data_IF_808871484191
#
_entry.id   IF_808871484191
#
_cell.length_a   1.000
_cell.length_b   1.000
_cell.length_c   1.000
_cell.angle_alpha   90.00
_cell.angle_beta   90.00
_cell.angle_gamma   90.00
#
_symmetry.space_group_name_H-M   'P 1'
#
loop_
_entity.id
_entity.type
_entity.pdbx_description
1 polymer ?
#
# COMPACT_ATOMS: atom_id res chain seq x y z
N UNK A 1 -9.28 -22.94 -8.64
CA UNK A 1 -8.62 -23.59 -8.90
C UNK A 1 -7.26 -23.91 -7.61
N UNK A 2 -7.06 -25.09 -7.10
CA UNK A 2 -6.45 -25.73 -6.25
C UNK A 2 -5.16 -25.53 -6.04
N UNK A 3 -4.06 -25.57 -4.70
CA UNK A 3 -2.94 -26.03 -4.54
C UNK A 3 -2.93 -27.05 -3.34
N UNK A 4 -1.92 -27.88 -3.43
CA UNK A 4 -1.51 -29.09 -2.83
C UNK A 4 -0.11 -29.00 -1.97
N UNK A 5 0.87 -28.05 -2.64
CA UNK A 5 2.04 -27.73 -2.29
C UNK A 5 2.83 -26.57 -3.28
N UNK A 6 4.01 -26.99 -2.80
CA UNK A 6 4.75 -25.72 -3.88
C UNK A 6 6.07 -26.76 -4.10
N UNK A 7 6.98 -26.45 -5.45
CA UNK A 7 8.38 -26.76 -5.59
C UNK A 7 9.35 -25.36 -4.82
N UNK A 8 9.89 -25.82 -4.25
CA UNK A 8 11.01 -25.00 -3.56
C UNK A 8 12.43 -25.18 -3.82
N UNK A 9 12.98 -24.27 -3.91
CA UNK A 9 14.57 -24.78 -4.31
C UNK A 9 15.46 -24.22 -3.30
N UNK A 10 16.36 -24.83 -2.54
CA UNK A 10 17.23 -24.53 -1.62
C UNK A 10 18.25 -23.66 -1.86
N UNK A 11 18.76 -23.19 -0.81
CA UNK A 11 20.01 -21.96 -1.18
C UNK A 11 21.31 -22.98 -1.83
N UNK A 12 21.47 -24.31 -1.46
CA UNK A 12 22.45 -25.03 -2.34
C UNK A 12 22.06 -25.30 -3.50
N UNK A 13 20.65 -24.65 -3.89
CA UNK A 13 20.44 -25.23 -5.14
C UNK A 13 18.99 -26.54 -5.11
N UNK A 14 19.43 -27.34 -4.75
CA UNK A 14 18.20 -28.33 -4.30
C UNK A 14 16.74 -28.31 -4.27
N UNK A 15 16.24 -28.79 -5.38
CA UNK A 15 14.87 -28.34 -5.45
C UNK A 15 14.34 -29.75 -4.63
N UNK A 16 13.21 -29.65 -3.89
CA UNK A 16 12.23 -30.64 -3.59
C UNK A 16 10.67 -29.74 -3.65
N UNK A 17 9.55 -30.93 -3.49
CA UNK A 17 8.30 -30.76 -3.51
C UNK A 17 7.94 -30.93 -2.51
N UNK A 18 7.48 -29.82 -1.59
CA UNK A 18 6.67 -30.10 -0.65
C UNK A 18 5.36 -30.04 -0.47
N UNK A 19 4.60 -31.02 -0.14
CA UNK A 19 2.68 -31.05 -0.10
C UNK A 19 2.79 -30.35 1.22
N UNK A 20 1.56 -29.64 1.01
CA UNK A 20 0.74 -29.54 2.57
C UNK A 20 -0.53 -29.14 2.06
N UNK A 21 -1.52 -29.24 3.27
CA UNK A 21 -2.90 -29.06 2.85
C UNK A 21 -3.67 -27.99 3.18
N UNK A 22 -2.68 -26.79 3.35
CA UNK A 22 -2.60 -25.57 3.32
C UNK A 22 -1.83 -24.60 2.51
N UNK A 23 -1.79 -23.35 1.30
CA UNK A 23 -0.42 -22.73 1.12
C UNK A 23 -0.76 -21.54 1.30
N UNK A 24 0.30 -20.89 1.89
CA UNK A 24 -0.18 -19.22 2.44
C UNK A 24 0.96 -18.52 1.46
N UNK A 25 0.47 -17.81 1.14
CA UNK A 25 1.78 -16.89 0.40
C UNK A 25 1.46 -15.23 1.03
N UNK A 26 2.39 -15.48 1.88
CA UNK A 26 3.16 -14.20 2.49
C UNK A 26 4.59 -13.24 1.48
N UNK A 27 4.38 -13.29 -0.09
CA UNK A 27 5.40 -12.96 -0.16
C UNK A 27 5.86 -11.56 -0.59
N UNK A 28 4.57 -10.85 0.05
CA UNK A 28 4.90 -9.43 -0.37
C UNK A 28 4.45 -8.83 -1.74
N UNK A 29 4.98 -8.10 -2.36
CA UNK A 29 4.88 -7.56 -3.53
C UNK A 29 5.08 -8.44 -4.72
N UNK A 30 6.22 -9.29 -4.45
CA UNK A 30 6.40 -10.45 -5.24
C UNK A 30 5.20 -11.15 -5.29
N UNK A 31 4.27 -11.61 -5.13
CA UNK A 31 2.71 -11.91 -4.88
C UNK A 31 2.80 -13.07 -5.76
N UNK A 32 3.16 -14.21 -5.28
CA UNK A 32 3.42 -15.20 -5.99
C UNK A 32 2.34 -16.00 -6.32
N UNK A 33 1.34 -16.34 -5.72
CA UNK A 33 0.01 -16.95 -6.28
C UNK A 33 -0.56 -16.02 -7.05
N UNK A 34 -0.63 -14.82 -6.41
CA UNK A 34 -1.32 -13.71 -7.66
C UNK A 34 -0.74 -14.06 -9.00
N UNK A 35 0.30 -13.85 -9.12
CA UNK A 35 1.04 -13.61 -10.43
C UNK A 35 0.44 -15.12 -11.27
N UNK A 36 0.79 -16.13 -10.09
CA UNK A 36 0.72 -17.83 -11.08
C UNK A 36 -1.05 -17.80 -11.36
N UNK A 37 -1.70 -17.27 -10.70
CA UNK A 37 -3.27 -17.87 -11.27
C UNK A 37 -3.82 -16.09 -11.72
N UNK A 38 -3.14 -14.98 -11.99
CA UNK A 38 -3.49 -14.25 -13.12
C UNK A 38 -4.73 -13.46 -12.01
N UNK A 39 -4.05 -12.82 -10.88
CA UNK A 39 -5.36 -12.53 -9.80
C UNK A 39 -5.07 -10.79 -9.40
N UNK A 40 -4.20 -10.19 -9.95
CA UNK A 40 -3.46 -8.76 -9.80
C UNK A 40 -4.76 -8.06 -10.39
N UNK A 41 -5.11 -7.01 -9.94
CA UNK A 41 -6.17 -5.54 -10.24
C UNK A 41 -5.18 -4.80 -9.80
N UNK A 42 -4.85 -3.62 -10.78
CA UNK A 42 -4.59 -2.75 -10.42
C UNK A 42 -5.32 -1.31 -10.07
N UNK A 43 -5.36 -0.56 -8.88
CA UNK A 43 -6.07 0.42 -9.02
C UNK A 43 -6.13 1.51 -9.74
N UNK A 44 -6.83 2.18 -10.72
CA UNK A 44 -6.42 2.47 -11.69
C UNK A 44 -6.57 4.09 -11.40
N UNK A 45 -7.02 4.33 -9.60
CA UNK A 45 -7.10 6.12 -9.38
C UNK A 45 -5.64 6.26 -8.37
N UNK A 46 -4.86 4.82 -8.06
CA UNK A 46 -3.95 5.07 -7.09
C UNK A 46 -2.58 4.98 -7.80
N UNK A 47 -2.25 5.02 -9.16
CA UNK A 47 -1.48 5.16 -10.29
C UNK A 47 -0.32 5.81 -9.57
N UNK A 48 0.20 5.76 -8.77
CA UNK A 48 2.21 6.49 -8.09
C UNK A 48 2.96 5.93 -8.28
N UNK A 49 4.21 6.35 -7.89
CA UNK A 49 5.34 5.75 -7.33
C UNK A 49 5.60 6.16 -6.72
N UNK A 50 7.17 6.03 -6.03
CA UNK A 50 8.04 6.29 -5.31
C UNK A 50 9.64 6.54 -5.72
N UNK A 51 9.88 7.09 -5.44
CA UNK A 51 11.59 7.41 -5.42
C UNK A 51 12.03 8.37 -4.19
N UNK A 52 13.20 7.43 -3.35
CA UNK A 52 13.74 7.59 -2.51
C UNK A 52 15.48 7.25 -1.97
N UNK A 53 15.67 7.81 -1.38
CA UNK A 53 17.46 7.73 -0.38
C UNK A 53 17.25 8.00 0.71
N UNK A 54 18.63 7.51 1.67
CA UNK A 54 18.88 8.23 2.98
C UNK A 54 19.98 9.20 3.22
N UNK A 55 19.61 9.79 4.17
CA UNK A 55 20.79 11.18 4.33
C UNK A 55 21.44 11.22 5.55
N UNK A 56 22.51 11.86 5.77
CA UNK A 56 23.06 12.08 7.14
C UNK A 56 23.00 13.43 6.59
N UNK A 57 22.97 13.58 8.35
CA UNK A 57 22.97 15.30 8.72
C UNK A 57 21.86 15.87 8.21
N UNK A 58 20.90 15.47 8.10
CA UNK A 58 19.45 16.18 7.54
C UNK A 58 19.07 16.69 8.74
N UNK A 59 18.41 17.69 8.74
CA UNK A 59 17.74 18.33 9.85
C UNK A 59 16.50 16.96 10.60
N UNK A 60 17.06 17.37 11.59
CA UNK A 60 16.24 16.51 12.83
C UNK A 60 15.42 17.38 13.47
N UNK A 61 14.07 17.00 13.89
CA UNK A 61 12.93 18.34 14.79
C UNK A 61 14.12 17.67 16.66
N UNK A 62 14.17 18.36 17.52
CA UNK A 62 14.21 18.21 18.80
C UNK A 62 12.76 17.88 19.56
N UNK A 63 13.69 17.66 21.12
CA UNK A 63 12.22 17.31 22.22
C UNK A 63 11.20 16.49 21.63
N UNK A 64 10.41 17.02 21.90
CA UNK A 64 8.64 16.15 22.24
C UNK A 64 8.78 15.20 20.82
N UNK A 65 8.95 16.27 19.58
CA UNK A 65 8.82 15.81 18.38
C UNK A 65 9.71 14.85 17.71
N UNK A 66 10.99 14.76 18.51
CA UNK A 66 11.94 13.83 17.87
C UNK A 66 11.75 12.75 17.96
N UNK A 67 12.51 12.88 16.34
CA UNK A 67 11.84 10.98 15.44
C UNK A 67 10.72 11.05 14.38
N UNK A 68 10.15 12.41 14.82
CA UNK A 68 9.02 12.15 14.22
C UNK A 68 8.26 12.09 12.61
N UNK A 69 7.99 11.29 12.31
CA UNK A 69 7.48 11.22 10.67
C UNK A 69 6.96 12.59 10.22
N UNK A 70 7.49 12.93 9.18
CA UNK A 70 6.36 14.01 8.77
C UNK A 70 6.18 13.73 6.82
N UNK A 71 5.10 14.44 6.65
CA UNK A 71 4.77 14.51 5.76
C UNK A 71 4.37 15.51 4.86
N UNK A 72 5.05 16.05 4.15
CA UNK A 72 4.94 17.57 2.91
C UNK A 72 4.87 17.49 1.88
N UNK A 73 3.61 18.02 1.93
CA UNK A 73 2.54 17.98 0.54
C UNK A 73 3.60 18.79 -0.64
N UNK A 74 3.52 18.45 -1.61
CA UNK A 74 4.26 19.08 -2.97
C UNK A 74 3.02 20.57 -2.89
N UNK A 75 3.49 21.65 -4.16
CA UNK A 75 2.87 22.64 -3.58
C UNK A 75 1.96 22.69 -4.74
N UNK A 76 1.90 21.80 -5.95
CA UNK A 76 1.06 21.19 -6.90
C UNK A 76 0.09 20.41 -6.67
N UNK A 77 0.39 19.66 -4.58
CA UNK A 77 -0.84 19.20 -4.24
C UNK A 77 -0.91 17.39 -5.35
N UNK A 78 -0.15 17.77 -5.93
CA UNK A 78 -0.28 15.86 -6.50
C UNK A 78 0.19 15.06 -6.07
N UNK A 79 1.65 14.92 -5.23
CA UNK A 79 2.29 14.22 -4.60
C UNK A 79 2.59 14.49 -3.13
N UNK A 80 3.22 14.23 -2.42
CA UNK A 80 4.13 14.48 -0.69
C UNK A 80 5.61 13.79 -0.46
N UNK A 81 5.95 14.30 -0.20
CA UNK A 81 7.13 13.77 0.83
C UNK A 81 7.16 12.70 2.09
N UNK A 82 7.44 11.50 2.22
CA UNK A 82 8.09 11.16 3.51
C UNK A 82 9.39 11.86 3.95
N UNK A 83 9.79 12.16 4.99
CA UNK A 83 10.75 12.57 5.83
C UNK A 83 10.85 11.85 7.35
N UNK A 84 11.62 10.86 7.19
CA UNK A 84 11.29 9.53 8.12
C UNK A 84 13.15 9.46 9.25
N UNK A 85 13.11 10.04 10.39
CA UNK A 85 13.99 10.43 10.88
C UNK A 85 14.18 8.74 11.51
N UNK A 86 15.23 8.60 11.05
CA UNK A 86 15.93 6.95 11.66
C UNK A 86 17.06 6.53 12.82
N UNK A 87 17.31 5.60 13.64
CA UNK A 87 17.72 5.62 15.07
C UNK A 87 19.64 5.58 14.52
N UNK A 88 19.83 5.42 13.35
CA UNK A 88 21.42 5.68 12.89
C UNK A 88 21.61 6.78 12.28
N UNK A 89 21.00 7.72 12.96
CA UNK A 89 21.10 9.55 12.68
C UNK A 89 21.22 9.51 10.84
N UNK A 90 20.45 8.33 10.07
CA UNK A 90 20.11 8.67 8.97
C UNK A 90 18.54 9.81 9.03
N UNK A 91 18.05 10.20 7.58
CA UNK A 91 16.90 10.51 7.74
C UNK A 91 16.21 9.84 5.84
N UNK A 92 15.32 8.76 5.88
CA UNK A 92 14.75 8.90 4.93
C UNK A 92 14.07 9.40 4.34
N UNK A 93 14.30 10.09 3.07
CA UNK A 93 13.44 10.80 2.50
C UNK A 93 13.11 10.29 1.09
N UNK A 94 11.80 10.45 0.78
CA UNK A 94 11.13 9.95 -0.49
C UNK A 94 10.10 11.08 -1.27
N UNK A 95 9.66 10.88 -2.35
CA UNK A 95 8.57 11.70 -3.39
C UNK A 95 7.93 10.63 -3.44
N UNK A 96 6.47 10.44 -3.70
CA UNK A 96 5.29 9.99 -3.90
C UNK A 96 4.30 10.91 -4.77
N UNK A 97 4.25 10.27 -5.94
CA UNK A 97 3.46 11.26 -7.16
C UNK A 97 2.96 10.36 -8.17
N UNK A 98 2.26 11.08 -9.16
CA UNK A 98 1.79 10.42 -9.94
C UNK A 98 2.82 9.76 -11.10
N UNK A 99 2.33 8.41 -11.20
CA UNK A 99 3.74 7.55 -12.13
C UNK A 99 4.35 8.40 -13.14
N UNK A 100 3.06 9.05 -14.36
CA UNK A 100 3.85 9.85 -15.36
C UNK A 100 5.01 10.73 -14.61
N UNK A 101 3.96 11.44 -13.72
CA UNK A 101 5.40 13.05 -13.06
C UNK A 101 6.49 12.06 -12.71
N UNK A 102 7.08 11.02 -12.73
CA UNK A 102 7.51 10.43 -11.80
C UNK A 102 8.54 9.83 -13.00
N UNK A 103 8.03 9.10 -13.39
CA UNK A 103 8.55 7.93 -14.89
C UNK A 103 8.18 8.56 -16.19
N UNK A 104 6.99 9.35 -16.31
CA UNK A 104 6.57 9.24 -17.69
C UNK A 104 7.49 9.98 -18.42
N UNK A 105 7.26 10.15 -19.61
CA UNK A 105 8.28 11.26 -21.13
C UNK A 105 9.57 10.83 -20.93
N UNK A 106 9.68 9.07 -20.55
CA UNK A 106 11.20 8.56 -21.17
C UNK A 106 12.46 9.08 -19.75
N UNK A 107 11.68 9.32 -18.67
CA UNK A 107 12.36 9.55 -17.62
C UNK A 107 13.51 8.88 -16.59
N UNK A 108 14.67 8.13 -16.48
CA UNK A 108 15.34 7.45 -16.45
C UNK A 108 16.38 7.71 -15.64
N UNK A 109 16.40 9.11 -15.28
CA UNK A 109 17.30 9.35 -14.23
C UNK A 109 17.02 9.85 -13.00
N UNK A 110 16.84 8.79 -11.88
CA UNK A 110 15.90 9.05 -10.65
C UNK A 110 16.37 9.82 -9.71
N UNK A 111 17.55 10.17 -9.60
CA UNK A 111 18.18 11.18 -9.21
C UNK A 111 17.89 12.55 -9.62
N UNK A 112 17.69 12.50 -10.65
CA UNK A 112 17.74 14.51 -11.50
C UNK A 112 16.20 14.95 -11.18
N UNK A 113 14.79 13.30 -11.44
CA UNK A 113 13.56 13.47 -10.80
C UNK A 113 13.59 13.67 -9.42
N UNK A 114 14.26 12.98 -8.80
CA UNK A 114 14.33 12.89 -7.56
C UNK A 114 14.46 14.83 -7.06
N UNK A 115 16.01 15.13 -7.34
CA UNK A 115 16.19 16.78 -6.88
C UNK A 115 15.72 17.37 -7.68
N UNK A 116 14.76 17.83 -8.85
CA UNK A 116 13.99 18.42 -9.53
C UNK A 116 11.97 18.35 -8.51
N UNK A 117 11.84 17.64 -8.12
CA UNK A 117 10.73 17.26 -7.36
C UNK A 117 11.16 18.16 -5.44
N UNK A 118 12.97 17.46 -5.15
CA UNK A 118 13.20 18.83 -3.85
C UNK A 118 12.74 20.07 -4.26
N UNK A 119 13.62 20.65 -5.00
CA UNK A 119 13.89 21.94 -5.46
C UNK A 119 12.16 23.28 -5.66
N UNK A 120 11.43 22.03 -5.98
CA UNK A 120 9.86 22.31 -6.05
C UNK A 120 9.61 22.29 -4.73
N UNK A 121 10.06 21.42 -3.68
CA UNK A 121 9.25 21.59 -2.53
C UNK A 121 10.13 22.52 -1.53
N UNK A 122 10.23 23.70 -1.01
CA UNK A 122 10.77 24.13 -0.16
C UNK A 122 11.06 23.64 1.41
N UNK A 123 9.82 23.02 1.44
CA UNK A 123 9.86 22.36 3.09
C UNK A 123 11.07 21.05 3.12
N UNK A 124 11.25 20.76 1.92
CA UNK A 124 11.98 19.29 2.29
C UNK A 124 13.69 20.07 1.57
N UNK A 125 13.59 20.41 1.02
CA UNK A 125 15.27 21.28 -0.17
C UNK A 125 15.31 21.76 1.64
N UNK A 126 15.32 22.88 2.24
CA UNK A 126 15.46 23.41 3.41
C UNK A 126 16.22 22.64 4.85
N UNK A 127 15.61 21.10 4.77
CA UNK A 127 15.52 19.88 5.78
C UNK A 127 16.80 19.14 5.06
N UNK A 128 17.19 19.15 4.00
CA UNK A 128 18.28 18.21 3.16
C UNK A 128 19.14 19.35 2.82
N UNK A 129 19.09 20.68 2.58
CA UNK A 129 20.30 21.42 2.08
C UNK A 129 21.84 21.05 2.80
N UNK A 130 21.96 20.94 3.97
CA UNK A 130 23.26 20.30 4.26
C UNK A 130 23.54 19.04 4.80
N UNK A 131 22.91 17.96 4.21
CA UNK A 131 22.69 16.78 4.39
C UNK A 131 23.60 16.10 2.94
N UNK A 132 24.16 15.12 3.29
CA UNK A 132 24.95 13.81 2.29
C UNK A 132 24.01 13.09 2.32
N UNK A 133 23.95 12.33 0.88
CA UNK A 133 23.28 11.18 0.52
C UNK A 133 23.94 10.22 0.75
N UNK A 134 23.33 8.92 1.51
CA UNK A 134 24.26 7.76 2.07
C UNK A 134 24.24 6.90 0.95
N UNK A 135 23.07 6.40 0.04
CA UNK A 135 22.74 5.64 -0.40
C UNK A 135 22.84 6.11 -1.84
N UNK A 136 22.46 5.38 -2.81
CA UNK A 136 22.04 5.02 -4.07
C UNK A 136 20.18 5.73 -3.61
N UNK A 137 19.83 5.89 -4.75
CA UNK A 137 17.92 6.18 -5.25
C UNK A 137 17.21 4.72 -5.53
N UNK A 138 16.56 4.66 -4.65
CA UNK A 138 15.48 3.25 -4.84
C UNK A 138 14.01 3.85 -5.22
N UNK A 139 13.31 2.84 -6.30
CA UNK A 139 12.39 3.54 -6.79
C UNK A 139 11.22 2.11 -6.42
N UNK A 140 9.86 2.68 -6.38
CA UNK A 140 8.84 1.75 -6.80
C UNK A 140 8.16 2.05 -7.54
N UNK A 141 7.08 1.61 -8.59
CA UNK A 141 6.12 2.13 -9.21
C UNK A 141 4.71 1.06 -9.49
N UNK A 142 3.95 1.59 -9.70
CA UNK A 142 2.64 0.83 -9.75
C UNK A 142 2.56 0.26 -9.06
N UNK A 143 2.07 0.75 -7.38
CA UNK A 143 2.40 -0.80 -6.17
C UNK A 143 0.93 -0.61 -5.67
N UNK A 144 0.02 -0.01 -6.11
CA UNK A 144 -1.33 0.04 -5.71
C UNK A 144 -2.21 -1.19 -6.16
N UNK A 145 -2.20 -2.41 -6.00
CA UNK A 145 -2.99 -3.03 -6.58
C UNK A 145 -3.69 -4.19 -5.16
N UNK A 146 -4.91 -5.31 -5.64
CA UNK A 146 -5.49 -6.28 -5.00
C UNK A 146 -5.52 -7.81 -5.91
N UNK A 147 -5.72 -8.38 -4.97
CA UNK A 147 -6.34 -9.72 -5.45
C UNK A 147 -7.35 -9.73 -5.83
N UNK A 148 -8.23 -10.56 -6.92
CA UNK A 148 -9.34 -10.62 -7.01
C UNK A 148 -9.44 -11.88 -5.95
N UNK A 149 -9.29 -12.74 -5.57
CA UNK A 149 -9.15 -13.73 -4.75
C UNK A 149 -8.16 -13.49 -3.53
N UNK A 150 -8.75 -13.87 -2.58
CA UNK A 150 -8.14 -13.99 -0.87
C UNK A 150 -7.45 -15.13 -0.67
N UNK A 151 -8.76 -16.21 -1.50
CA UNK A 151 -8.69 -17.37 -1.34
C UNK A 151 -8.63 -18.53 -2.60
N UNK A 152 -8.36 -19.57 -2.45
CA UNK A 152 -8.87 -20.61 -3.83
C UNK A 152 -8.42 -22.13 -2.47
N UNK A 153 -9.24 -22.85 -3.16
CA UNK A 153 -9.39 -24.57 -2.63
C UNK A 153 -7.49 -25.07 -2.03
N UNK A 154 -7.36 -24.89 -0.55
CA UNK A 154 -5.68 -25.29 -0.35
C UNK A 154 -5.00 -24.32 -0.26
N UNK A 155 -5.46 -22.55 -0.76
CA UNK A 155 -4.54 -21.41 -0.39
C UNK A 155 -5.08 -20.38 -0.23
N UNK A 156 -4.03 -19.60 0.73
CA UNK A 156 -4.82 -18.36 1.20
C UNK A 156 -3.88 -17.06 0.62
N UNK A 157 -4.04 -15.77 0.13
CA UNK A 157 -3.00 -15.07 0.31
C UNK A 157 -3.06 -13.72 1.08
N UNK A 158 -1.86 -13.21 2.02
CA UNK A 158 -1.74 -12.34 3.01
C UNK A 158 -0.93 -11.19 2.64
N UNK A 159 -0.90 -10.07 3.17
CA UNK A 159 -0.24 -8.86 3.62
C UNK A 159 -0.24 -8.12 2.00
N UNK A 160 1.19 -7.98 1.77
CA UNK A 160 1.01 -7.44 -0.01
C UNK A 160 1.31 -8.31 -0.66
N UNK A 161 1.22 -9.45 -0.65
CA UNK A 161 0.89 -10.18 -1.40
C UNK A 161 -0.48 -10.67 -1.97
N UNK A 162 -1.36 -10.41 -1.08
CA UNK A 162 -3.52 -10.07 -0.99
C UNK A 162 -3.55 -8.68 -1.78
N UNK A 163 -2.64 -7.78 -1.37
CA UNK A 163 -3.12 -6.42 -2.00
C UNK A 163 -2.06 -5.02 -1.33
N UNK A 164 -1.27 -4.07 -2.09
CA UNK A 164 -0.71 -2.98 -1.32
C UNK A 164 -1.92 -1.82 -1.45
N UNK A 165 -1.68 -0.95 -0.61
CA UNK A 165 -2.93 0.63 -1.29
C UNK A 165 -2.27 1.69 -1.80
N UNK A 166 -1.24 2.46 -0.43
CA UNK A 166 -0.63 3.73 -0.57
C UNK A 166 0.45 3.90 0.62
N UNK A 167 1.64 4.19 0.57
CA UNK A 167 2.37 4.44 1.96
C UNK A 167 1.79 5.53 2.54
N UNK A 168 0.54 6.34 2.35
CA UNK A 168 0.60 7.74 2.92
C UNK A 168 0.19 7.99 4.39
N UNK A 169 -0.52 6.83 4.98
CA UNK A 169 -0.93 6.22 6.49
C UNK A 169 0.02 5.69 6.93
N UNK A 170 1.09 4.75 6.42
CA UNK A 170 1.66 4.17 6.97
C UNK A 170 1.10 2.43 7.52
N UNK A 171 -0.32 2.37 6.45
CA UNK A 171 -0.92 1.03 7.03
C UNK A 171 -0.57 -0.42 6.64
N UNK A 172 0.38 -0.29 6.08
CA UNK A 172 0.77 -1.83 4.96
C UNK A 172 1.00 -2.56 6.38
N UNK A 173 1.91 -2.43 7.07
CA UNK A 173 2.07 -3.39 7.96
C UNK A 173 0.79 -4.09 9.02
N UNK A 174 0.35 -2.65 9.28
CA UNK A 174 -0.90 -2.99 10.00
C UNK A 174 -1.99 -3.94 9.48
N UNK A 175 -1.78 -3.50 7.59
CA UNK A 175 -3.14 -4.67 7.23
C UNK A 175 -2.15 -6.14 6.80
N UNK A 176 -1.15 -5.76 6.53
CA UNK A 176 -0.46 -7.79 6.60
C UNK A 176 -0.67 -8.23 7.63
N UNK A 177 -0.26 -8.01 8.73
CA UNK A 177 -0.46 -8.07 9.76
C UNK A 177 -2.17 -8.70 10.41
N UNK A 178 -2.94 -8.27 10.16
CA UNK A 178 -4.41 -8.72 10.56
C UNK A 178 -4.79 -9.41 9.26
N UNK A 179 -4.44 -9.37 7.98
CA UNK A 179 -5.14 -10.50 7.28
C UNK A 179 -4.47 -11.54 7.69
N UNK A 180 -2.68 -11.41 8.24
CA UNK A 180 -2.11 -13.13 8.68
C UNK A 180 -3.17 -13.34 9.87
N UNK A 181 -3.47 -12.59 11.15
CA UNK A 181 -4.21 -13.26 11.84
C UNK A 181 -5.55 -13.92 11.50
N UNK A 182 -6.73 -13.00 10.74
CA UNK A 182 -8.10 -13.55 10.34
C UNK A 182 -7.71 -14.35 9.30
N UNK A 183 -6.49 -14.61 8.66
CA UNK A 183 -6.68 -16.09 7.98
C UNK A 183 -5.75 -17.14 8.50
N UNK A 184 -4.92 -16.99 9.50
CA UNK A 184 -4.71 -18.06 10.57
C UNK A 184 -5.74 -18.32 11.39
N UNK A 185 -6.74 -18.02 11.44
CA UNK A 185 -8.19 -18.26 12.64
C UNK A 185 -8.89 -18.93 11.23
N UNK A 186 -9.11 -18.67 9.80
CA UNK A 186 -9.91 -19.75 8.73
C UNK A 186 -9.02 -20.39 8.30
N UNK A 187 -7.75 -20.59 8.40
CA UNK A 187 -7.23 -22.20 8.28
C UNK A 187 -7.30 -22.89 9.53
N UNK A 188 -7.34 -22.65 10.75
CA UNK A 188 -7.23 -23.62 11.91
C UNK A 188 -8.59 -23.98 11.98
N UNK A 189 -9.58 -23.19 11.95
CA UNK A 189 -10.85 -23.08 11.46
C UNK A 189 -11.35 -24.72 10.69
N UNK A 190 -10.76 -24.38 9.71
CA UNK A 190 -10.94 -25.38 8.65
C UNK A 190 -10.04 -26.43 8.56
N UNK A 191 -8.72 -26.32 9.28
CA UNK A 191 -7.83 -27.90 9.27
C UNK A 191 -8.87 -28.69 10.55
N UNK A 192 -9.16 -28.20 11.46
CA UNK A 192 -10.42 -28.64 12.02
C UNK A 192 -11.19 -29.46 12.15
N UNK A 193 -11.93 -28.84 11.32
CA UNK A 193 -13.39 -29.49 10.60
C UNK A 193 -13.11 -30.29 9.01
N UNK A 194 -11.44 -30.27 8.73
CA UNK A 194 -11.32 -30.81 7.68
C UNK A 194 -11.62 -30.13 6.01
N UNK A 195 -11.98 -29.04 6.34
CA UNK A 195 -12.24 -28.73 5.09
C UNK A 195 -11.65 -27.29 4.57
N UNK A 196 -10.63 -27.34 3.49
CA UNK A 196 -9.39 -26.49 3.17
C UNK A 196 -10.17 -26.02 1.64
N UNK A 197 -11.59 -25.18 1.69
CA UNK A 197 -12.29 -25.21 0.36
C UNK A 197 -11.88 -23.66 0.47
N UNK A 198 -12.26 -22.76 -0.89
CA UNK A 198 -12.05 -21.47 -1.07
C UNK A 198 -13.17 -20.41 0.15
N UNK A 199 -14.13 -21.57 0.23
CA UNK A 199 -15.05 -20.84 0.84
C UNK A 199 -15.11 -20.46 2.69
N UNK A 200 -14.41 -21.83 3.02
CA UNK A 200 -13.68 -21.71 4.34
C UNK A 200 -12.12 -20.79 4.35
N UNK A 201 -11.36 -20.80 3.62
CA UNK A 201 -10.22 -20.36 3.49
C UNK A 201 -10.58 -19.03 3.40
N UNK A 202 -11.58 -18.49 2.82
CA UNK A 202 -12.00 -17.03 2.58
C UNK A 202 -12.56 -16.58 3.36
N UNK A 203 -13.36 -17.15 4.42
CA UNK A 203 -14.07 -16.21 5.31
C UNK A 203 -14.44 -14.92 6.07
N UNK A 204 -12.75 -14.85 5.59
CA UNK A 204 -12.59 -13.26 6.44
C UNK A 204 -12.33 -12.24 5.82
N UNK A 205 -11.92 -12.92 4.49
CA UNK A 205 -11.77 -11.43 3.19
C UNK A 205 -13.41 -10.50 2.96
N UNK A 206 -14.38 -10.73 3.16
CA UNK A 206 -15.74 -9.63 2.92
C UNK A 206 -15.04 -8.50 4.21
N UNK A 207 -15.11 -8.98 5.48
CA UNK A 207 -14.23 -8.17 6.57
C UNK A 207 -13.19 -7.52 6.59
N UNK A 208 -12.77 -7.79 6.14
CA UNK A 208 -11.03 -7.35 5.70
C UNK A 208 -10.81 -6.30 5.06
N UNK A 209 -11.72 -7.01 3.67
CA UNK A 209 -11.94 -6.02 2.46
C UNK A 209 -12.37 -4.49 2.64
N UNK A 210 -13.47 -4.33 3.56
CA UNK A 210 -14.60 -3.35 4.19
C UNK A 210 -13.05 -2.16 5.07
N UNK A 211 -12.54 -2.99 5.60
CA UNK A 211 -11.17 -2.52 6.12
C UNK A 211 -10.64 -1.61 5.09
N UNK A 212 -9.95 -2.18 4.18
CA UNK A 212 -9.35 -1.68 3.18
C UNK A 212 -9.81 -0.56 2.06
N UNK A 213 -11.32 -1.01 2.04
CA UNK A 213 -12.02 0.27 1.12
C UNK A 213 -11.82 1.43 2.10
N UNK A 214 -12.27 1.63 3.34
CA UNK A 214 -12.08 2.56 4.22
C UNK A 214 -10.79 3.74 4.11
N UNK A 215 -9.57 2.75 4.32
CA UNK A 215 -8.66 3.42 4.03
C UNK A 215 -8.50 3.60 2.70
N UNK A 216 -8.39 3.29 1.77
CA UNK A 216 -8.43 3.57 0.63
C UNK A 216 -9.43 4.92 0.79
N UNK A 217 -10.45 5.06 0.54
CA UNK A 217 -11.16 6.36 0.75
C UNK A 217 -11.08 7.23 1.19
N UNK A 218 -9.44 6.93 2.35
CA UNK A 218 -9.43 8.24 2.87
C UNK A 218 -8.16 8.59 1.85
N UNK A 219 -7.47 7.60 1.61
CA UNK A 219 -6.15 8.05 0.57
C UNK A 219 -6.86 8.85 -0.47
N UNK A 220 -7.73 8.52 -1.58
CA UNK A 220 -8.43 9.34 -1.89
C UNK A 220 -9.11 10.68 -1.53
N UNK A 221 -9.68 10.78 -0.80
CA UNK A 221 -9.83 11.75 -0.17
C UNK A 221 -8.72 12.58 -0.03
N UNK A 222 -7.50 12.50 0.32
CA UNK A 222 -5.86 13.47 0.81
C UNK A 222 -5.64 13.61 -0.77
N UNK A 223 -5.51 12.59 -1.58
CA UNK A 223 -5.27 13.55 -2.96
C UNK A 223 -6.49 14.23 -3.85
N UNK A 224 -7.62 14.20 -3.49
CA UNK A 224 -8.30 15.14 -3.73
C UNK A 224 -8.67 16.14 -2.95
N UNK A 225 -7.75 16.58 -2.01
CA UNK A 225 -7.91 18.33 -1.19
C UNK A 225 -8.20 18.20 -0.24
N UNK A 226 -8.66 16.85 0.52
CA UNK A 226 -9.34 16.76 1.72
C UNK A 226 -8.14 17.29 2.53
N UNK A 227 -8.73 18.20 3.62
CA UNK A 227 -7.69 19.05 4.73
C UNK A 227 -8.26 18.41 5.91
N UNK A 228 -7.30 17.68 6.82
CA UNK A 228 -8.33 17.14 7.95
C UNK A 228 -8.05 18.32 9.71
N UNK A 229 -7.07 19.31 9.38
CA UNK A 229 -7.37 20.59 10.08
C UNK A 229 -9.07 21.19 9.59
N UNK A 230 -9.18 21.52 8.35
CA UNK A 230 -10.45 21.73 8.28
C UNK A 230 -11.49 21.01 8.49
N UNK A 231 -11.79 20.19 8.22
CA UNK A 231 -12.72 19.13 8.55
C UNK A 231 -13.06 19.03 10.26
N UNK A 232 -11.61 18.89 11.06
CA UNK A 232 -11.88 18.66 12.31
C UNK A 232 -12.70 19.92 12.59
N UNK A 233 -11.55 21.10 12.39
CA UNK A 233 -12.35 22.28 12.87
C UNK A 233 -14.13 22.78 12.76
N UNK A 234 -14.57 21.77 11.23
CA UNK A 234 -15.78 22.02 11.24
C UNK A 234 -16.79 21.26 11.49
N UNK A 235 -16.22 19.85 12.07
CA UNK A 235 -16.88 18.31 12.89
C UNK A 235 -15.98 18.46 14.09
N UNK A 236 -15.98 19.02 15.18
CA UNK A 236 -15.24 18.75 16.22
C UNK A 236 -15.08 17.42 17.25
N UNK A 237 -16.78 17.24 17.03
CA UNK A 237 -17.07 15.80 17.57
C UNK A 237 -16.90 14.75 16.56
N UNK A 238 -16.67 14.85 15.51
CA UNK A 238 -15.78 13.25 14.50
C UNK A 238 -14.36 13.45 14.50
N UNK A 239 -13.37 14.43 15.79
CA UNK A 239 -11.87 14.43 15.85
C UNK A 239 -11.53 12.76 15.99
N UNK A 240 -12.23 12.37 17.43
CA UNK A 240 -11.98 10.71 17.64
C UNK A 240 -12.04 9.55 16.35
N UNK A 241 -13.18 9.83 15.29
CA UNK A 241 -13.58 8.89 14.20
C UNK A 241 -12.27 9.37 13.36
N UNK A 242 -11.94 10.37 12.93
CA UNK A 242 -10.86 10.69 12.14
C UNK A 242 -9.23 10.24 12.74
N UNK A 243 -9.31 10.03 14.15
CA UNK A 243 -7.88 9.89 14.55
C UNK A 243 -7.71 7.90 14.82
N UNK A 244 -9.18 7.34 15.17
CA UNK A 244 -9.72 5.90 14.78
C UNK A 244 -9.21 5.32 13.29
N UNK A 245 -9.55 5.89 12.29
CA UNK A 245 -9.55 5.58 11.09
C UNK A 245 -7.60 5.62 10.54
N UNK A 246 -7.40 6.89 11.04
CA UNK A 246 -5.77 7.34 10.73
C UNK A 246 -4.51 6.22 11.96
N UNK A 247 -5.30 5.67 12.86
CA UNK A 247 -4.31 4.35 14.04
C UNK A 247 -4.95 2.98 13.49
N UNK A 248 -5.58 3.35 12.35
CA UNK A 248 -5.78 1.73 11.64
C UNK A 248 -6.96 0.61 12.58
N UNK A 249 -8.11 1.91 12.99
CA UNK A 249 -9.29 1.14 13.54
C UNK A 249 -9.90 0.88 12.88
N UNK A 250 -9.92 -0.05 11.90
CA UNK A 250 -10.41 0.26 10.13
C UNK A 250 -11.99 -0.89 10.23
N UNK A 251 -12.10 -2.02 11.20
CA UNK A 251 -12.68 -3.26 10.96
C UNK A 251 -14.07 -2.48 11.78
N UNK A 252 -14.15 -1.93 12.54
CA UNK A 252 -15.08 -1.38 13.46
C UNK A 252 -16.44 -0.11 12.69
N UNK A 253 -17.24 -0.80 12.40
CA UNK A 253 -18.60 0.09 11.70
C UNK A 253 -18.60 1.25 12.27
N UNK A 254 -18.41 1.74 13.07
CA UNK A 254 -18.50 3.04 14.29
C UNK A 254 -17.45 4.28 13.32
N UNK A 255 -16.45 4.15 12.45
CA UNK A 255 -15.85 5.01 11.97
C UNK A 255 -17.05 5.49 10.10
N UNK A 256 -17.67 4.36 10.38
CA UNK A 256 -18.45 4.98 8.87
C UNK A 256 -19.29 6.28 9.12
N UNK A 257 -19.77 6.72 10.28
CA UNK A 257 -20.39 7.92 10.29
C UNK A 257 -19.47 9.40 9.87
N UNK A 258 -17.99 9.58 9.95
CA UNK A 258 -17.33 10.14 9.07
C UNK A 258 -17.49 10.75 7.60
N UNK A 259 -18.04 9.45 7.70
CA UNK A 259 -18.35 9.77 5.67
C UNK A 259 -19.29 10.60 5.18
N UNK A 260 -20.84 10.99 5.89
CA UNK A 260 -21.57 11.73 4.96
C UNK A 260 -20.81 13.39 5.33
N UNK A 261 -20.42 13.62 6.58
CA UNK A 261 -20.06 14.68 6.79
C UNK A 261 -18.58 15.14 5.78
N UNK A 262 -17.72 14.28 5.52
CA UNK A 262 -16.90 14.47 4.71
C UNK A 262 -17.10 14.77 3.42
N UNK A 263 -18.09 14.02 2.32
CA UNK A 263 -18.97 14.40 0.99
C UNK A 263 -19.52 15.68 1.42
N UNK A 264 -19.98 15.90 2.49
CA UNK A 264 -20.75 17.28 2.35
C UNK A 264 -19.53 18.28 1.94
N UNK A 265 -18.63 18.14 2.88
CA UNK A 265 -17.36 19.03 2.50
C UNK A 265 -16.50 19.32 1.32
N UNK A 266 -16.56 17.94 0.75
CA UNK A 266 -15.73 17.45 -0.35
C UNK A 266 -16.37 16.50 -1.12
N UNK A 267 -17.32 16.88 -1.62
CA UNK A 267 -18.03 15.94 -2.51
C UNK A 267 -17.19 15.34 -3.42
N UNK A 268 -17.45 14.36 -3.17
CA UNK A 268 -16.69 13.23 -4.33
C UNK A 268 -16.44 13.50 -5.47
N UNK A 269 -15.07 13.55 -5.84
CA UNK A 269 -14.46 13.84 -7.05
C UNK A 269 -14.58 12.81 -8.23
N UNK A 270 -14.20 13.33 -8.75
CA UNK A 270 -14.98 11.95 -10.70
C UNK A 270 -13.56 10.72 -9.92
N UNK A 271 -14.13 10.44 -8.71
CA UNK A 271 -12.91 9.16 -8.79
C UNK A 271 -14.06 8.08 -8.49
N UNK A 272 -14.47 7.34 -9.54
CA UNK A 272 -15.28 6.22 -9.03
C UNK A 272 -14.43 4.93 -7.72
N UNK A 273 -15.38 4.83 -6.96
CA UNK A 273 -14.82 3.34 -6.48
C UNK A 273 -15.02 2.35 -8.25
N UNK A 274 -13.81 1.75 -7.63
CA UNK A 274 -13.37 0.71 -8.79
C UNK A 274 -14.72 -0.28 -9.03
N UNK A 275 -15.18 -0.63 -9.77
CA UNK A 275 -16.09 -1.45 -10.21
C UNK A 275 -16.23 -2.68 -9.19
N UNK A 276 -14.40 -3.22 -9.57
CA UNK A 276 -14.00 -4.39 -8.65
C UNK A 276 -14.23 -4.65 -7.24
N UNK A 277 -14.28 -3.55 -6.34
CA UNK A 277 -14.77 -3.54 -5.28
C UNK A 277 -16.10 -4.07 -4.64
N UNK A 278 -17.02 -3.79 -6.31
CA UNK A 278 -18.17 -4.37 -6.55
C UNK A 278 -18.56 -5.54 -7.33
N UNK A 279 -17.46 -6.22 -7.54
CA UNK A 279 -17.70 -7.49 -8.03
C UNK A 279 -17.65 -7.44 -9.47
N UNK A 280 -17.55 -6.63 -9.95
CA UNK A 280 -17.65 -6.59 -11.94
C UNK A 280 -16.34 -6.71 -12.67
N UNK A 281 -16.23 -7.56 -13.43
CA UNK A 281 -15.67 -8.01 -14.53
C UNK A 281 -14.52 -6.46 -15.01
N UNK A 282 -13.23 -6.75 -15.05
CA UNK A 282 -12.34 -5.58 -15.18
C UNK A 282 -11.74 -5.12 -16.91
N UNK A 283 -11.73 -4.29 -17.74
CA UNK A 283 -11.72 -3.97 -18.53
C UNK A 283 -10.36 -4.51 -19.62
N UNK A 284 -10.21 -4.56 -20.73
CA UNK A 284 -9.07 -5.20 -21.34
C UNK A 284 -7.28 -4.74 -20.95
N UNK A 285 -7.76 -2.86 -20.56
CA UNK A 285 -6.65 -2.51 -20.56
C UNK A 285 -6.06 -2.37 -19.03
N UNK A 286 -6.44 -3.40 -18.18
CA UNK A 286 -5.47 -3.99 -17.16
C UNK A 286 -5.15 -5.04 -17.33
N UNK A 287 -6.15 -6.00 -18.40
CA UNK A 287 -5.10 -7.42 -18.74
C UNK A 287 -3.82 -6.96 -19.64
N UNK A 288 -3.86 -6.21 -20.58
CA UNK A 288 -2.90 -5.25 -21.14
C UNK A 288 -1.65 -5.10 -20.45
N UNK A 289 -1.99 -4.05 -18.71
CA UNK A 289 -1.06 -4.23 -17.69
C UNK A 289 -0.36 -5.21 -16.90
N UNK A 290 -1.44 -6.12 -17.10
CA UNK A 290 -0.86 -7.44 -16.35
C UNK A 290 0.52 -8.26 -17.10
N UNK A 291 0.15 -7.77 -18.49
CA UNK A 291 1.12 -8.34 -19.68
C UNK A 291 2.80 -7.94 -19.58
N UNK A 292 2.36 -6.69 -19.43
CA UNK A 292 3.72 -5.71 -19.34
C UNK A 292 4.40 -5.66 -18.03
N UNK A 293 4.29 -6.70 -16.94
CA UNK A 293 4.95 -6.44 -15.86
C UNK A 293 5.43 -7.99 -15.61
N UNK A 294 6.77 -8.79 -16.70
CA UNK A 294 7.61 -9.67 -16.38
C UNK A 294 8.71 -9.41 -16.17
N UNK A 295 9.38 -8.66 -15.41
CA UNK A 295 10.60 -8.54 -15.47
C UNK A 295 10.97 -10.25 -15.15
N UNK A 296 12.04 -10.51 -16.28
CA UNK A 296 13.15 -11.12 -15.56
C UNK A 296 13.16 -11.15 -14.48
N UNK A 297 13.42 -11.95 -13.34
CA UNK A 297 13.74 -11.77 -11.36
C UNK A 297 15.04 -11.56 -12.08
N UNK A 298 15.49 -10.43 -11.21
CA UNK A 298 16.43 -10.09 -10.33
C UNK A 298 16.22 -8.36 -9.80
N UNK A 299 15.11 -8.70 -8.40
CA UNK A 299 15.25 -8.38 -7.11
C UNK A 299 16.97 -8.50 -6.94
N UNK A 300 18.48 -8.23 -6.60
CA UNK A 300 19.25 -8.07 -5.53
C UNK A 300 18.88 -7.02 -4.77
#
# INVERSE_FOLDING_TARGET
VAAGGLKVRGTDGVRADVTAKVVLDASGQAAMLQNKFKLRLWDPVLNKGAIWSYFVGAYRVTGRDEGATMVIQTPDRKGWFWYIPQHDNTVSVGVVAPFDDLFGGGRKDHEKTFNEAVERTPGVKKRIENATRATGFFVTRDYSYRSKEASGDGWVVIGDAFGFLDPLYSSGVLLALKSGELAADAIVDGLQKGDTSKAQLGAWAPGFNKGIDRMRRLVCEYYGGFSFGRFVKKHPELRGTITDLLIGDLFDDKVDKVWAPLEAMYPPGKQPIPAWFAGTPQDEATEKANELIVPDGHLR
#
